data_IF_593208590508
#
_entry.id   IF_593208590508
#
_cell.length_a   1.000
_cell.length_b   1.000
_cell.length_c   1.000
_cell.angle_alpha   90.00
_cell.angle_beta   90.00
_cell.angle_gamma   90.00
#
_symmetry.space_group_name_H-M   'P 1'
#
loop_
_entity.id
_entity.type
_entity.pdbx_description
1 polymer ?
#
# COMPACT_ATOMS: atom_id res chain seq x y z
N UNK A 1 0.48 17.60 16.00
CA UNK A 1 0.69 16.45 15.54
C UNK A 1 2.01 16.05 16.30
N UNK A 2 2.32 15.52 16.56
CA UNK A 2 3.81 15.20 17.45
C UNK A 2 4.89 14.52 16.94
N UNK A 3 6.30 14.82 17.28
CA UNK A 3 7.35 14.55 16.98
C UNK A 3 7.64 13.69 17.22
N UNK A 4 6.55 12.04 17.44
CA UNK A 4 7.14 11.00 17.63
C UNK A 4 6.99 10.11 16.46
N UNK A 5 6.33 10.36 15.72
CA UNK A 5 6.64 9.64 14.19
C UNK A 5 7.55 9.54 13.15
N UNK A 6 8.45 10.02 13.07
CA UNK A 6 10.36 10.31 12.57
C UNK A 6 10.49 9.57 13.52
N UNK A 7 10.58 8.89 14.62
CA UNK A 7 11.61 7.90 15.23
C UNK A 7 12.23 6.38 14.74
N UNK A 8 12.71 5.80 14.47
CA UNK A 8 13.50 4.83 14.28
C UNK A 8 12.05 3.73 14.83
N UNK A 9 12.24 3.76 16.30
CA UNK A 9 11.07 2.61 16.31
C UNK A 9 9.52 2.99 16.00
N UNK A 10 9.33 3.96 15.68
CA UNK A 10 7.83 4.10 14.81
C UNK A 10 7.70 4.08 13.17
N UNK A 11 8.94 3.97 12.86
CA UNK A 11 9.31 3.75 11.41
C UNK A 11 9.37 1.85 11.24
N UNK A 12 9.80 1.36 12.14
CA UNK A 12 9.79 0.00 12.30
C UNK A 12 8.58 -0.60 12.58
N UNK A 13 7.73 0.24 13.42
CA UNK A 13 6.39 -0.46 13.90
C UNK A 13 5.56 -0.25 12.72
N UNK A 14 5.83 1.06 11.93
CA UNK A 14 4.92 1.30 10.13
C UNK A 14 5.46 0.77 9.19
N UNK A 15 6.53 -0.20 9.23
CA UNK A 15 7.22 -0.41 7.85
C UNK A 15 6.19 -1.56 6.90
N UNK A 16 5.22 -2.11 7.81
CA UNK A 16 4.48 -2.97 7.07
C UNK A 16 3.61 -2.34 6.14
N UNK A 17 2.88 -1.35 7.43
CA UNK A 17 1.74 -0.40 6.51
C UNK A 17 2.20 0.71 5.51
N UNK A 18 3.68 0.82 5.20
CA UNK A 18 4.56 1.51 4.45
C UNK A 18 4.46 0.58 3.22
N UNK A 19 5.09 -0.69 3.07
CA UNK A 19 5.26 -1.85 2.80
C UNK A 19 4.05 -2.18 1.47
N UNK A 20 2.67 -2.26 2.71
CA UNK A 20 1.09 -2.47 1.90
C UNK A 20 0.74 -1.49 1.34
N UNK A 21 1.09 -0.35 1.13
CA UNK A 21 0.26 1.64 0.74
C UNK A 21 -0.97 1.50 1.48
N UNK A 22 -0.84 0.98 2.97
CA UNK A 22 -1.95 1.41 3.71
C UNK A 22 -1.34 3.04 4.76
N UNK A 23 -0.71 3.57 3.80
CA UNK A 23 -0.75 4.75 5.13
C UNK A 23 -1.25 5.59 4.01
N UNK A 24 -1.59 7.05 5.09
CA UNK A 24 -1.97 8.16 4.09
C UNK A 24 -0.99 8.72 3.14
N UNK A 25 -0.99 9.67 2.08
CA UNK A 25 0.30 10.16 1.80
C UNK A 25 0.94 10.95 2.40
N UNK A 26 0.90 11.69 3.25
CA UNK A 26 1.31 12.51 4.39
C UNK A 26 2.30 11.79 4.99
N UNK A 27 1.89 10.62 5.81
CA UNK A 27 3.15 9.65 6.59
C UNK A 27 4.06 8.37 5.78
N UNK A 28 3.43 8.45 4.62
CA UNK A 28 4.49 8.11 3.20
C UNK A 28 5.58 8.74 2.85
N UNK A 29 5.24 9.76 2.91
CA UNK A 29 6.41 10.67 2.51
C UNK A 29 6.95 10.87 3.50
N UNK A 30 7.22 11.26 4.58
CA UNK A 30 8.06 11.08 6.27
C UNK A 30 8.13 9.70 6.27
N UNK A 31 7.90 8.62 5.86
CA UNK A 31 8.45 7.16 6.35
C UNK A 31 9.78 7.22 4.82
N UNK A 32 9.53 7.87 3.97
CA UNK A 32 10.09 7.75 2.42
C UNK A 32 11.39 8.66 3.10
N UNK A 33 11.45 10.11 3.17
CA UNK A 33 12.45 11.31 3.90
C UNK A 33 13.37 10.32 4.88
N UNK A 34 12.64 9.61 6.25
CA UNK A 34 13.37 8.99 7.33
C UNK A 34 14.33 7.71 6.61
N UNK A 35 13.57 7.26 6.00
CA UNK A 35 14.31 5.46 5.69
C UNK A 35 15.66 6.35 4.17
N UNK A 36 15.51 7.20 4.03
CA UNK A 36 16.25 7.91 2.68
C UNK A 36 17.75 8.31 3.60
N UNK A 37 17.15 8.67 4.75
CA UNK A 37 18.47 9.32 5.54
C UNK A 37 19.23 8.20 6.58
N UNK A 38 18.08 7.46 7.32
CA UNK A 38 18.14 6.49 8.19
C UNK A 38 18.72 4.99 8.06
N UNK A 39 20.53 4.56 7.75
CA UNK A 39 20.79 3.72 6.82
C UNK A 39 20.35 1.85 7.74
N UNK A 40 19.93 1.91 8.96
CA UNK A 40 19.22 1.21 9.71
C UNK A 40 18.19 0.99 9.66
N UNK A 41 17.20 1.70 8.95
CA UNK A 41 15.81 1.84 8.83
C UNK A 41 16.14 1.29 7.02
N UNK A 42 16.86 1.91 6.21
CA UNK A 42 17.13 1.03 4.78
C UNK A 42 17.52 -0.37 4.77
N UNK A 43 18.31 -0.46 5.95
CA UNK A 43 18.68 -2.07 6.43
C UNK A 43 17.01 -3.09 5.93
N UNK A 44 16.52 -2.50 7.46
CA UNK A 44 15.41 -3.28 7.74
C UNK A 44 13.92 -3.82 6.34
N UNK A 45 13.63 -1.86 5.92
CA UNK A 45 13.48 -2.04 4.60
C UNK A 45 13.34 -3.16 3.80
N UNK A 46 14.96 -3.20 3.08
CA UNK A 46 15.47 -4.37 2.19
C UNK A 46 15.39 -5.06 2.50
N UNK A 47 15.03 -5.46 3.70
CA UNK A 47 15.18 -7.62 4.55
C UNK A 47 13.07 -7.86 3.66
N UNK A 48 12.58 -6.49 4.32
CA UNK A 48 10.60 -6.86 3.99
C UNK A 48 10.67 -6.86 2.76
N UNK A 49 11.72 -5.94 1.62
CA UNK A 49 10.99 -6.10 0.49
C UNK A 49 11.97 -7.21 -0.30
N UNK A 50 12.76 -7.96 0.34
CA UNK A 50 13.20 -9.71 -0.49
C UNK A 50 12.49 -10.49 -0.45
N UNK A 51 11.95 -10.53 1.24
CA UNK A 51 11.06 -11.25 1.52
C UNK A 51 9.74 -11.74 0.78
N UNK A 52 8.83 -9.86 0.45
CA UNK A 52 7.73 -9.83 -0.14
C UNK A 52 8.26 -10.12 -1.99
N UNK A 53 8.97 -9.72 -2.15
CA UNK A 53 9.58 -10.48 -3.37
C UNK A 53 9.91 -11.42 -3.97
N UNK A 54 10.44 -12.55 -2.77
CA UNK A 54 10.43 -13.79 -2.86
C UNK A 54 8.84 -15.02 -2.80
N UNK A 55 8.17 -13.91 -1.95
CA UNK A 55 6.43 -14.47 -1.66
C UNK A 55 6.14 -14.30 -3.07
N UNK A 56 5.99 -12.95 -3.91
CA UNK A 56 5.38 -12.86 -5.15
C UNK A 56 6.14 -13.63 -6.42
N UNK A 57 7.10 -13.95 -6.26
CA UNK A 57 8.06 -14.97 -7.18
C UNK A 57 7.29 -16.04 -6.79
N UNK A 58 7.16 -16.69 -5.62
CA UNK A 58 6.62 -18.15 -5.13
C UNK A 58 5.52 -18.79 -5.41
N UNK A 59 4.60 -17.43 -5.17
CA UNK A 59 2.75 -17.57 -5.13
C UNK A 59 2.67 -17.05 -6.08
N UNK A 60 3.32 -17.10 -7.84
CA UNK A 60 2.61 -16.37 -8.68
C UNK A 60 1.81 -17.64 -9.60
N UNK A 61 0.93 -18.25 -8.92
CA UNK A 61 0.18 -19.02 -9.42
C UNK A 61 -1.18 -18.11 -10.18
N UNK A 62 -1.04 -18.55 -11.38
CA UNK A 62 -2.12 -18.09 -12.10
C UNK A 62 -3.82 -18.61 -11.55
N UNK A 63 -4.44 -17.46 -11.00
CA UNK A 63 -5.90 -17.62 -10.61
C UNK A 63 -6.76 -18.40 -11.70
N UNK A 64 -7.34 -19.15 -11.08
CA UNK A 64 -8.00 -20.77 -12.15
C UNK A 64 -9.14 -19.69 -13.03
N UNK A 65 -9.41 -19.93 -14.23
CA UNK A 65 -10.33 -19.09 -15.44
C UNK A 65 -11.35 -19.05 -14.85
N UNK A 66 -12.15 -20.03 -14.02
CA UNK A 66 -13.45 -19.60 -13.48
C UNK A 66 -14.02 -18.80 -12.66
N UNK A 67 -12.73 -18.52 -11.88
CA UNK A 67 -12.40 -17.24 -10.44
C UNK A 67 -12.63 -16.17 -11.45
N UNK A 68 -11.55 -15.68 -12.28
CA UNK A 68 -11.29 -14.65 -12.85
C UNK A 68 -12.82 -14.21 -13.96
N UNK A 69 -13.38 -15.21 -14.51
CA UNK A 69 -14.42 -15.25 -14.73
C UNK A 69 -15.72 -14.62 -14.10
N UNK A 70 -16.08 -15.54 -12.59
CA UNK A 70 -16.76 -14.90 -11.91
C UNK A 70 -16.95 -13.93 -11.61
N UNK A 71 -15.85 -13.39 -11.17
CA UNK A 71 -15.20 -11.63 -10.38
C UNK A 71 -15.28 -10.74 -11.83
N UNK A 72 -15.08 -10.71 -12.89
CA UNK A 72 -15.00 -9.79 -13.93
C UNK A 72 -17.19 -9.40 -13.73
N UNK A 73 -17.79 -10.58 -13.65
CA UNK A 73 -19.37 -10.51 -14.25
C UNK A 73 -19.87 -9.94 -12.86
N UNK A 74 -18.78 -9.97 -11.27
CA UNK A 74 -19.42 -9.07 -10.53
C UNK A 74 -19.40 -8.06 -10.54
N UNK A 75 -18.14 -7.70 -10.77
CA UNK A 75 -17.55 -6.00 -11.15
C UNK A 75 -18.49 -5.44 -11.81
N UNK A 76 -18.61 -6.20 -13.04
CA UNK A 76 -19.42 -5.52 -13.97
C UNK A 76 -20.68 -5.37 -13.53
N UNK A 77 -21.25 -6.15 -13.01
CA UNK A 77 -22.90 -5.91 -12.32
C UNK A 77 -22.90 -5.14 -10.98
N UNK A 78 -22.10 -4.81 -10.82
CA UNK A 78 -21.59 -3.59 -9.19
C UNK A 78 -21.82 -2.71 -10.06
N UNK A 79 -21.39 -2.04 -10.98
CA UNK A 79 -20.91 -0.82 -11.65
C UNK A 79 -22.19 0.60 -10.99
N UNK A 80 -22.39 0.55 -10.08
CA UNK A 80 -22.92 1.49 -8.94
C UNK A 80 -22.95 2.88 -10.06
N UNK A 81 -23.67 3.71 -10.92
CA UNK A 81 -23.57 4.84 -10.99
C UNK A 81 -22.87 5.89 -9.77
N UNK A 82 -22.06 6.61 -10.38
CA UNK A 82 -21.63 7.79 -9.61
C UNK A 82 -22.64 8.93 -10.50
N UNK A 83 -23.77 9.23 -9.43
CA UNK A 83 -24.54 10.08 -9.61
C UNK A 83 -23.48 11.16 -10.21
N UNK A 84 -23.44 12.08 -11.57
CA UNK A 84 -22.74 13.48 -11.36
C UNK A 84 -23.83 14.12 -10.72
N UNK A 85 -23.48 14.46 -9.71
CA UNK A 85 -23.75 15.98 -8.19
C UNK A 85 -23.17 17.22 -9.29
N UNK A 86 -23.84 17.14 -10.14
CA UNK A 86 -23.50 18.85 -10.79
C UNK A 86 -22.74 20.36 -9.99
N UNK A 87 -21.81 20.38 -11.19
CA UNK A 87 -21.72 21.66 -10.88
C UNK A 87 -22.82 22.73 -10.81
N UNK A 88 -23.29 23.09 -9.66
CA UNK A 88 -24.09 24.25 -9.83
C UNK A 88 -23.82 25.38 -8.57
N UNK A 89 -23.55 26.64 -8.60
CA UNK A 89 -22.36 27.81 -8.41
C UNK A 89 -22.78 27.92 -6.74
N UNK A 90 -21.95 29.00 -5.96
CA UNK A 90 -21.63 30.07 -4.94
C UNK A 90 -20.86 30.11 -5.13
#
# INVERSE_FOLDING_TARGET
MSAQDDSCDSIVEHLYEYLDSEMTPEDTARMREHVAECSPCLAELGIDEMVKRLLRRSCAERAPEHLRIAIHMQISTTSTSRPATELDGR
#
